data_IF_016179812298
#
_entry.id   IF_016179812298
#
_cell.length_a   1.000
_cell.length_b   1.000
_cell.length_c   1.000
_cell.angle_alpha   90.00
_cell.angle_beta   90.00
_cell.angle_gamma   90.00
#
_symmetry.space_group_name_H-M   'P 1'
#
loop_
_entity.id
_entity.type
_entity.pdbx_description
1 polymer ?
#
# COMPACT_ATOMS: atom_id res chain seq x y z
N UNK A 1 -14.63 17.90 -27.10
CA UNK A 1 -15.98 17.68 -26.67
C UNK A 1 -15.98 16.73 -25.55
N UNK A 2 -15.49 15.39 -25.40
CA UNK A 2 -15.23 14.27 -24.08
C UNK A 2 -14.07 15.27 -22.87
N UNK A 3 -13.26 15.48 -23.01
CA UNK A 3 -12.60 16.51 -21.89
C UNK A 3 -13.57 17.64 -21.24
N UNK A 4 -14.62 17.98 -21.99
CA UNK A 4 -15.12 19.12 -21.32
C UNK A 4 -16.67 18.74 -20.05
N UNK A 5 -17.18 17.64 -20.55
CA UNK A 5 -18.00 16.81 -19.57
C UNK A 5 -17.31 15.98 -18.63
N UNK A 6 -15.90 15.66 -19.36
CA UNK A 6 -15.55 15.09 -17.07
C UNK A 6 -15.07 16.25 -16.51
N UNK A 7 -15.06 17.47 -16.80
CA UNK A 7 -14.54 18.49 -16.24
C UNK A 7 -15.67 18.94 -15.45
N UNK A 8 -17.01 19.36 -16.09
CA UNK A 8 -18.61 19.82 -15.21
C UNK A 8 -18.44 18.28 -14.60
N UNK A 9 -18.46 17.40 -14.38
CA UNK A 9 -19.37 16.35 -13.48
C UNK A 9 -18.62 16.12 -12.28
N UNK A 10 -16.80 16.95 -11.80
CA UNK A 10 -16.73 16.91 -10.94
C UNK A 10 -16.93 18.30 -9.83
N UNK A 11 -16.98 19.04 -11.02
CA UNK A 11 -17.39 20.60 -9.87
C UNK A 11 -18.57 20.56 -9.22
N UNK A 12 -19.73 19.62 -9.72
CA UNK A 12 -20.64 19.88 -8.83
C UNK A 12 -20.66 18.75 -7.85
N UNK A 13 -19.96 17.39 -6.88
CA UNK A 13 -19.55 16.92 -6.02
C UNK A 13 -18.69 17.36 -5.38
N UNK A 14 -17.86 18.14 -5.71
CA UNK A 14 -16.26 19.12 -5.02
C UNK A 14 -17.37 20.15 -3.94
N UNK A 15 -18.24 20.59 -4.66
CA UNK A 15 -18.97 22.10 -4.21
C UNK A 15 -19.66 21.41 -2.91
N UNK A 16 -20.44 20.16 -3.40
CA UNK A 16 -21.35 19.99 -2.28
C UNK A 16 -20.85 19.56 -1.47
N UNK A 17 -19.98 18.68 -1.21
CA UNK A 17 -18.93 18.34 -0.22
C UNK A 17 -18.16 19.43 0.45
N UNK A 18 -17.63 20.34 0.01
CA UNK A 18 -17.35 21.30 0.58
C UNK A 18 -18.09 22.72 1.35
N UNK A 19 -19.31 22.64 0.85
CA UNK A 19 -20.73 22.97 1.02
C UNK A 19 -21.25 22.01 2.68
N UNK A 20 -21.24 20.91 2.46
CA UNK A 20 -21.22 19.98 3.65
C UNK A 20 -20.60 20.15 4.85
N UNK A 21 -19.33 20.23 4.42
CA UNK A 21 -18.14 20.49 5.36
C UNK A 21 -17.80 21.51 5.73
N UNK A 22 -18.34 22.94 5.48
CA UNK A 22 -18.75 24.25 5.88
C UNK A 22 -19.85 24.15 7.15
N UNK A 23 -20.99 23.78 6.68
CA UNK A 23 -22.18 22.98 6.98
C UNK A 23 -21.58 22.36 9.13
N UNK A 24 -20.98 21.49 8.56
CA UNK A 24 -20.07 20.38 10.09
C UNK A 24 -19.64 21.52 10.79
N UNK A 25 -18.79 22.60 10.26
CA UNK A 25 -18.03 23.37 11.13
C UNK A 25 -16.53 23.13 10.72
N UNK A 26 -16.29 21.99 10.20
CA UNK A 26 -15.02 21.53 9.45
C UNK A 26 -14.20 22.37 8.96
N UNK A 27 -14.80 23.25 7.99
CA UNK A 27 -13.66 24.60 7.82
C UNK A 27 -13.74 25.34 8.68
N UNK A 28 -12.11 26.22 8.34
CA UNK A 28 -11.67 27.40 9.70
C UNK A 28 -12.86 28.26 8.60
N UNK A 29 -13.16 29.79 10.04
CA UNK A 29 -13.69 30.71 9.69
C UNK A 29 -12.90 31.37 9.11
N UNK A 30 -14.01 32.97 8.17
CA UNK A 30 -13.12 34.05 7.98
C UNK A 30 -12.12 33.57 7.07
N UNK A 31 -11.00 34.41 6.78
CA UNK A 31 -9.62 34.82 5.82
C UNK A 31 -9.52 33.10 5.91
N UNK A 32 -9.00 32.35 6.53
CA UNK A 32 -8.69 30.99 6.64
C UNK A 32 -9.58 29.75 5.64
N UNK A 33 -10.78 30.25 5.70
CA UNK A 33 -11.48 29.38 4.84
C UNK A 33 -11.05 29.57 3.54
N UNK A 34 -10.91 30.91 2.73
CA UNK A 34 -10.79 30.76 1.87
C UNK A 34 -9.24 29.99 0.90
N UNK A 35 -8.53 30.02 1.61
CA UNK A 35 -7.00 29.13 1.95
C UNK A 35 -7.48 27.83 1.93
N UNK A 36 -8.10 27.20 3.13
CA UNK A 36 -8.38 25.94 2.90
C UNK A 36 -9.02 25.72 1.79
N UNK A 37 -10.22 26.00 1.41
CA UNK A 37 -10.74 25.79 -0.02
C UNK A 37 -9.95 25.87 -1.13
N UNK A 38 -9.17 26.82 -1.87
CA UNK A 38 -8.23 26.84 -2.73
C UNK A 38 -7.22 25.62 -2.60
N UNK A 39 -6.58 25.17 -0.92
CA UNK A 39 -5.62 24.14 -0.44
C UNK A 39 -6.85 22.88 -1.35
N UNK A 40 -7.37 22.53 -0.96
CA UNK A 40 -8.52 21.49 -0.85
C UNK A 40 -8.71 21.11 -2.83
N UNK A 41 -9.82 22.30 -3.66
CA UNK A 41 -9.70 22.46 -4.82
C UNK A 41 -7.98 21.61 -5.52
N UNK A 42 -6.53 22.23 -5.42
CA UNK A 42 -5.44 22.56 -5.54
C UNK A 42 -5.25 20.98 -5.01
N UNK A 43 -5.28 20.40 -4.40
CA UNK A 43 -5.21 18.89 -3.84
C UNK A 43 -6.24 17.80 -4.95
N UNK A 44 -7.45 18.51 -5.24
CA UNK A 44 -8.50 17.01 -5.61
C UNK A 44 -8.27 17.28 -7.10
N UNK A 45 -7.28 18.70 -7.51
CA UNK A 45 -6.95 19.01 -8.95
C UNK A 45 -5.36 17.85 -9.44
N UNK A 46 -4.96 18.36 -8.42
CA UNK A 46 -3.55 17.50 -8.62
C UNK A 46 -3.58 16.34 -8.53
N UNK A 47 -4.57 15.38 -7.75
CA UNK A 47 -5.03 14.03 -7.42
C UNK A 47 -5.35 13.37 -8.59
N UNK A 48 -6.85 14.09 -9.33
CA UNK A 48 -6.98 14.02 -10.90
C UNK A 48 -6.21 13.79 -11.82
N UNK A 49 -5.42 15.03 -11.92
CA UNK A 49 -4.30 14.90 -12.54
C UNK A 49 -3.52 13.78 -13.18
N UNK A 50 -3.17 13.42 -11.51
CA UNK A 50 -2.20 12.27 -11.54
C UNK A 50 -3.21 10.63 -12.41
N UNK A 51 -4.43 10.95 -11.62
CA UNK A 51 -5.37 9.61 -12.52
C UNK A 51 -5.35 9.60 -13.99
N UNK A 52 -5.59 10.77 -14.64
CA UNK A 52 -5.42 11.02 -15.71
C UNK A 52 -4.23 10.46 -16.25
N UNK A 53 -3.13 11.09 -15.98
CA UNK A 53 -1.82 10.41 -15.96
C UNK A 53 -1.34 8.40 -16.04
N UNK A 54 -2.55 8.34 -15.25
CA UNK A 54 -2.06 6.43 -14.87
C UNK A 54 -3.24 6.10 -15.96
N UNK A 55 -3.93 6.99 -16.44
CA UNK A 55 -5.49 6.46 -17.47
C UNK A 55 -6.16 5.76 -16.45
N UNK A 56 -6.22 5.73 -15.06
CA UNK A 56 -7.46 5.50 -14.33
C UNK A 56 -8.45 6.32 -14.54
N UNK A 57 -9.88 5.61 -14.77
CA UNK A 57 -10.99 6.32 -14.48
C UNK A 57 -11.32 6.12 -13.38
N UNK A 58 -11.85 7.30 -12.35
CA UNK A 58 -11.87 7.21 -10.98
C UNK A 58 -13.26 6.61 -10.34
N UNK A 59 -14.14 6.58 -11.64
CA UNK A 59 -15.77 5.80 -11.08
C UNK A 59 -15.62 4.14 -11.65
N UNK A 60 -14.55 3.91 -12.09
CA UNK A 60 -13.85 2.85 -12.01
C UNK A 60 -13.17 1.88 -10.87
N UNK A 61 -13.25 2.82 -9.82
CA UNK A 61 -12.05 2.08 -8.26
C UNK A 61 -13.33 1.34 -7.80
N UNK A 62 -12.87 0.41 -7.47
CA UNK A 62 -13.91 -0.61 -6.34
C UNK A 62 -12.72 -1.27 -5.36
N UNK A 63 -13.13 -2.21 -4.45
CA UNK A 63 -12.22 -2.87 -3.53
C UNK A 63 -12.84 -4.48 -3.94
N UNK A 64 -11.84 -5.41 -2.93
CA UNK A 64 -11.79 -6.43 -2.97
C UNK A 64 -12.01 -6.76 -1.66
N UNK A 65 -13.08 -7.45 -0.99
CA UNK A 65 -13.28 -7.89 0.03
C UNK A 65 -13.40 -9.29 0.02
N UNK A 66 -12.59 -9.99 0.67
CA UNK A 66 -12.34 -11.37 1.14
C UNK A 66 -13.49 -11.75 2.74
N UNK A 67 -13.90 -12.68 2.69
CA UNK A 67 -15.12 -12.92 3.54
C UNK A 67 -15.59 -14.37 3.77
N UNK A 68 -15.39 -14.60 5.14
CA UNK A 68 -15.36 -16.38 5.41
C UNK A 68 -17.23 -16.49 5.20
N UNK A 69 -17.71 -15.68 4.95
CA UNK A 69 -19.22 -15.90 4.53
C UNK A 69 -19.79 -16.06 3.17
N UNK A 70 -18.80 -16.00 2.51
CA UNK A 70 -18.96 -15.63 1.13
C UNK A 70 -19.03 -17.06 0.49
N UNK A 71 -19.97 -17.29 -0.58
CA UNK A 71 -19.93 -18.82 -1.00
C UNK A 71 -19.61 -18.82 -2.51
N UNK A 72 -19.88 -17.65 -3.17
CA UNK A 72 -20.09 -17.13 -4.67
C UNK A 72 -19.48 -15.47 -4.76
N UNK A 73 -19.04 -15.59 -5.94
CA UNK A 73 -18.46 -13.90 -6.16
C UNK A 73 -19.48 -13.39 -6.47
N UNK A 74 -19.65 -12.50 -5.86
CA UNK A 74 -20.27 -10.97 -6.35
C UNK A 74 -19.82 -9.52 -6.57
N UNK A 75 -19.61 -9.45 -8.00
CA UNK A 75 -18.67 -8.35 -8.79
C UNK A 75 -19.95 -6.83 -8.92
N UNK A 76 -21.18 -7.47 -8.47
CA UNK A 76 -21.68 -6.10 -8.10
C UNK A 76 -21.55 -5.02 -7.50
N UNK A 77 -21.19 -3.38 -7.98
CA UNK A 77 -20.75 -2.42 -7.36
C UNK A 77 -19.26 -2.38 -6.97
N UNK A 78 -19.50 -1.48 -5.85
CA UNK A 78 -17.94 -0.71 -6.31
C UNK A 78 -17.20 -1.86 -5.10
N UNK A 79 -17.98 -2.70 -4.61
CA UNK A 79 -17.52 -3.73 -3.58
C UNK A 79 -17.00 -4.79 -4.60
N UNK A 80 -16.22 -6.07 -4.90
CA UNK A 80 -16.11 -7.24 -5.28
C UNK A 80 -16.02 -8.18 -4.23
N UNK A 81 -16.51 -9.37 -4.15
CA UNK A 81 -16.87 -10.26 -2.59
C UNK A 81 -16.38 -11.75 -3.54
N UNK A 82 -15.29 -11.97 -2.27
CA UNK A 82 -14.57 -13.50 -2.75
C UNK A 82 -14.64 -13.63 -1.38
N UNK A 83 -14.58 -15.29 -1.39
CA UNK A 83 -14.33 -16.23 -0.22
C UNK A 83 -12.99 -15.91 0.83
N UNK A 84 -12.83 -16.02 1.89
CA UNK A 84 -11.94 -16.26 2.47
C UNK A 84 -10.86 -17.39 1.59
N UNK A 85 -9.40 -16.39 1.47
CA UNK A 85 -8.09 -17.47 0.70
C UNK A 85 -7.88 -18.10 1.65
N UNK A 86 -7.68 -19.56 1.14
CA UNK A 86 -7.01 -20.41 2.19
C UNK A 86 -5.80 -20.73 1.41
N UNK A 87 -5.04 -21.08 2.48
CA UNK A 87 -3.27 -21.02 1.96
C UNK A 87 -3.06 -22.13 2.74
N UNK A 88 -2.21 -23.25 1.95
CA UNK A 88 -1.79 -24.28 2.83
C UNK A 88 0.03 -23.70 2.95
N UNK A 89 0.19 -23.86 4.51
CA UNK A 89 1.42 -23.86 4.60
C UNK A 89 2.21 -25.11 5.16
N UNK A 90 3.58 -25.37 4.83
CA UNK A 90 4.36 -26.65 5.63
C UNK A 90 5.25 -26.29 6.78
N UNK A 91 5.59 -26.23 7.43
CA UNK A 91 4.51 -27.35 8.47
C UNK A 91 3.41 -26.53 9.56
N UNK A 92 3.43 -25.06 9.09
CA UNK A 92 2.17 -24.57 9.72
C UNK A 92 0.52 -25.21 9.87
N UNK A 93 0.15 -25.84 8.78
CA UNK A 93 -1.05 -26.25 8.47
C UNK A 93 -1.87 -25.45 7.61
N UNK A 94 -3.13 -24.68 7.61
CA UNK A 94 -3.66 -23.98 7.12
C UNK A 94 -4.09 -22.50 7.37
N UNK A 95 -3.87 -21.80 6.66
CA UNK A 95 -4.08 -19.99 6.89
C UNK A 95 -5.01 -19.99 6.03
N UNK A 96 -6.17 -18.77 6.80
CA UNK A 96 -7.28 -18.02 6.00
C UNK A 96 -6.81 -17.33 6.33
N UNK A 97 -6.79 -16.17 5.01
CA UNK A 97 -6.79 -15.00 4.99
C UNK A 97 -8.54 -14.14 4.54
N UNK A 98 -8.10 -13.03 5.37
CA UNK A 98 -9.64 -12.48 5.38
C UNK A 98 -9.50 -10.64 5.31
N UNK A 99 -10.04 -9.70 4.66
CA UNK A 99 -10.12 -8.74 4.28
C UNK A 99 -10.66 -8.02 3.65
N UNK A 100 -9.91 -6.48 3.23
CA UNK A 100 -10.08 -6.09 2.35
C UNK A 100 -8.97 -5.39 1.84
N UNK A 101 -9.07 -5.37 0.74
CA UNK A 101 -8.14 -4.74 -0.90
C UNK A 101 -8.71 -3.30 -0.70
N UNK A 102 -8.48 -1.83 -0.68
CA UNK A 102 -8.81 -1.14 -1.52
C UNK A 102 -8.38 -0.53 -2.66
N UNK A 103 -8.85 0.17 -3.26
CA UNK A 103 -8.46 1.55 -4.16
C UNK A 103 -8.08 0.42 -5.59
N UNK A 104 -8.32 -0.51 -5.79
CA UNK A 104 -8.07 -1.50 -7.07
C UNK A 104 -8.84 -1.05 -8.48
N UNK A 105 -8.61 -1.11 -9.32
CA UNK A 105 -8.99 -0.70 -10.81
C UNK A 105 -8.35 -2.02 -11.66
N UNK A 106 -8.87 -1.72 -13.07
CA UNK A 106 -8.69 -2.64 -14.13
C UNK A 106 -7.22 -2.10 -14.34
N UNK A 107 -6.12 -1.01 -13.75
CA UNK A 107 -4.88 -0.76 -14.44
C UNK A 107 -4.44 -1.40 -13.33
N UNK A 108 -4.70 -1.51 -12.09
CA UNK A 108 -4.45 -2.40 -10.68
C UNK A 108 -4.21 -1.66 -9.73
N UNK A 109 -3.50 -1.95 -8.47
CA UNK A 109 -3.38 -1.38 -7.46
C UNK A 109 -2.70 -0.03 -7.19
N UNK A 110 -4.05 1.03 -6.78
CA UNK A 110 -3.74 2.12 -6.09
C UNK A 110 -3.17 2.74 -5.44
N UNK A 111 -2.26 2.72 -4.69
CA UNK A 111 -0.98 3.23 -3.73
C UNK A 111 -0.83 4.91 -3.66
N UNK A 112 -1.23 5.59 -2.73
CA UNK A 112 -0.94 6.63 -2.52
C UNK A 112 1.28 6.72 -1.97
N UNK A 113 1.47 6.22 -2.95
CA UNK A 113 3.39 6.21 -2.57
C UNK A 113 3.86 7.33 -3.50
N UNK A 114 5.06 7.75 -3.38
CA UNK A 114 6.25 8.18 -4.23
C UNK A 114 6.92 6.91 -4.92
N UNK A 115 6.61 5.55 -4.57
CA UNK A 115 7.47 4.55 -5.41
C UNK A 115 8.85 4.24 -5.25
N UNK A 116 9.07 4.92 -3.81
CA UNK A 116 10.29 4.77 -3.50
C UNK A 116 10.82 3.59 -2.20
N UNK A 117 11.60 2.91 -2.51
CA UNK A 117 11.83 1.48 -1.56
C UNK A 117 11.00 2.14 -0.23
N UNK A 118 11.34 2.67 0.72
CA UNK A 118 10.55 2.95 1.99
C UNK A 118 9.02 3.22 1.65
N UNK A 119 8.67 3.63 0.41
CA UNK A 119 7.05 3.63 1.12
C UNK A 119 5.88 2.56 0.36
N UNK A 120 7.63 1.55 0.09
CA UNK A 120 6.72 0.52 -0.68
C UNK A 120 5.96 -0.87 -0.42
N UNK A 121 6.89 -0.62 1.43
CA UNK A 121 6.26 -2.09 2.21
C UNK A 121 4.93 -2.53 1.85
N UNK A 122 4.14 -1.54 2.95
CA UNK A 122 2.69 -1.82 2.93
C UNK A 122 2.26 -2.53 2.04
N UNK A 123 1.90 -1.34 0.65
CA UNK A 123 0.95 -1.30 -0.52
C UNK A 123 2.08 -2.81 -1.43
N UNK A 124 3.10 -3.24 -1.52
CA UNK A 124 3.77 -3.77 -1.52
C UNK A 124 2.89 -5.73 -1.41
N UNK A 125 2.62 -6.01 -0.28
CA UNK A 125 1.91 -6.76 0.43
C UNK A 125 0.65 -6.90 -0.12
N UNK A 126 -0.27 -5.99 0.00
CA UNK A 126 -1.12 -5.41 -0.98
C UNK A 126 -1.56 -6.07 -2.39
N UNK A 127 -0.05 -5.09 -3.11
CA UNK A 127 -0.09 -5.71 -4.11
C UNK A 127 0.00 -7.46 -4.70
N UNK A 128 1.17 -7.95 -3.82
CA UNK A 128 1.37 -9.36 -4.03
C UNK A 128 -0.28 -10.31 -4.03
N UNK A 129 -0.87 -9.86 -2.65
CA UNK A 129 -2.27 -10.51 -2.18
C UNK A 129 -3.00 -9.99 -3.67
N UNK A 130 -3.31 -9.34 -3.94
CA UNK A 130 -4.14 -8.72 -5.81
C UNK A 130 -3.53 -9.60 -6.58
N UNK A 131 -2.08 -9.35 -6.61
CA UNK A 131 -1.53 -10.60 -7.98
C UNK A 131 -2.00 -11.45 -7.69
N UNK A 132 -1.86 -12.47 -6.74
CA UNK A 132 -2.55 -13.90 -6.40
C UNK A 132 -3.78 -13.87 -6.56
N UNK A 133 -4.85 -13.11 -6.27
CA UNK A 133 -6.15 -12.97 -6.39
C UNK A 133 -6.51 -12.59 -8.05
N UNK A 134 -5.59 -12.44 -8.72
CA UNK A 134 -5.71 -12.15 -10.68
C UNK A 134 -5.13 -13.60 -11.17
N UNK A 135 -4.51 -14.12 -10.42
CA UNK A 135 -3.87 -15.37 -10.92
C UNK A 135 -4.74 -16.66 -10.67
N UNK A 136 -5.48 -16.47 -9.57
CA UNK A 136 -6.45 -17.39 -9.06
C UNK A 136 -7.75 -17.51 -9.69
N UNK A 137 -8.50 -16.13 -9.24
CA UNK A 137 -9.74 -16.44 -10.38
C UNK A 137 -9.38 -15.38 -11.37
N UNK A 138 -8.90 -15.36 -12.21
CA UNK A 138 -8.26 -14.67 -13.54
C UNK A 138 -9.26 -13.89 -13.52
N UNK A 139 -9.08 -12.21 -12.66
CA UNK A 139 -9.50 -11.20 -12.93
C UNK A 139 -9.19 -10.31 -14.00
N UNK A 140 -9.60 -9.16 -14.37
CA UNK A 140 -9.42 -8.25 -16.03
C UNK A 140 -8.78 -7.21 -15.42
N UNK A 141 -7.54 -7.12 -14.19
CA UNK A 141 -7.04 -6.48 -13.66
C UNK A 141 -5.38 -6.47 -14.08
N UNK A 142 -5.12 -5.77 -14.35
CA UNK A 142 -3.01 -5.66 -14.84
C UNK A 142 -2.70 -5.86 -13.21
N UNK A 143 -1.31 -6.61 -13.43
CA UNK A 143 -0.29 -6.71 -12.20
C UNK A 143 0.40 -5.27 -12.48
N UNK A 144 -0.22 -4.33 -11.88
CA UNK A 144 0.24 -2.82 -11.58
C UNK A 144 0.56 -2.45 -10.58
N UNK A 145 1.32 -2.19 -9.90
CA UNK A 145 0.78 -0.88 -8.46
C UNK A 145 1.94 0.71 -9.23
N UNK A 146 0.14 1.13 -9.12
CA UNK A 146 0.09 2.73 -9.46
C UNK A 146 0.47 3.44 -8.25
N UNK A 147 1.47 4.46 -8.50
CA UNK A 147 1.77 4.91 -6.93
C UNK A 147 1.51 6.55 -7.87
N UNK A 148 0.57 7.12 -6.90
CA UNK A 148 -0.14 8.39 -6.72
C UNK A 148 0.53 9.42 -6.73
N UNK A 149 1.27 9.30 -6.03
CA UNK A 149 2.43 10.74 -5.40
C UNK A 149 3.24 11.10 -6.88
N UNK A 150 4.02 10.59 -7.73
CA UNK A 150 4.58 10.81 -8.50
C UNK A 150 3.77 10.16 -9.89
N UNK A 151 2.93 9.76 -10.13
CA UNK A 151 2.78 9.20 -11.47
C UNK A 151 3.36 8.25 -12.09
N UNK A 152 4.31 7.23 -11.14
CA UNK A 152 4.99 5.89 -11.71
C UNK A 152 4.36 4.59 -11.76
N UNK A 153 4.31 3.56 -12.41
CA UNK A 153 3.75 2.50 -12.84
C UNK A 153 5.15 1.27 -12.11
N UNK A 154 4.75 0.49 -11.32
CA UNK A 154 5.52 -0.07 -11.11
C UNK A 154 4.90 -1.66 -11.21
N UNK A 155 5.65 -2.83 -11.86
CA UNK A 155 5.39 -4.08 -11.86
C UNK A 155 5.58 -4.90 -10.90
N UNK A 156 5.20 -6.09 -11.26
CA UNK A 156 5.68 -7.34 -9.82
C UNK A 156 7.60 -7.60 -10.82
N UNK A 157 8.05 -7.91 -9.61
CA UNK A 157 9.65 -8.41 -9.93
C UNK A 157 9.18 -10.10 -9.81
N UNK A 158 8.10 -10.63 -9.49
CA UNK A 158 8.49 -12.32 -9.45
C UNK A 158 7.54 -12.75 -10.48
N UNK A 159 7.13 -13.80 -10.85
CA UNK A 159 6.63 -14.65 -11.64
C UNK A 159 5.87 -15.08 -11.25
N UNK A 160 6.03 -16.23 -9.82
CA UNK A 160 5.03 -16.91 -8.71
C UNK A 160 4.57 -15.70 -7.67
N UNK A 161 3.37 -15.54 -8.02
CA UNK A 161 2.63 -14.84 -6.58
C UNK A 161 2.13 -15.60 -5.74
N UNK A 162 2.18 -16.86 -5.68
CA UNK A 162 1.72 -17.96 -4.56
C UNK A 162 3.09 -17.98 -3.96
N UNK A 163 4.19 -18.51 -4.60
CA UNK A 163 5.36 -18.63 -4.19
C UNK A 163 5.86 -17.53 -3.26
N UNK A 164 5.60 -16.02 -3.52
CA UNK A 164 5.53 -15.07 -2.93
C UNK A 164 4.91 -14.58 -1.74
N UNK A 165 3.72 -14.91 -1.94
CA UNK A 165 2.26 -14.70 -0.48
C UNK A 165 2.67 -15.49 0.44
N UNK A 166 2.95 -16.89 0.00
CA UNK A 166 3.78 -17.99 0.90
C UNK A 166 4.80 -17.44 1.70
N UNK A 167 5.72 -17.12 0.85
CA UNK A 167 6.96 -16.10 1.84
C UNK A 167 6.98 -15.36 2.88
N UNK A 168 5.71 -14.48 2.35
CA UNK A 168 5.37 -13.37 3.18
C UNK A 168 4.66 -13.72 4.59
N UNK A 169 3.92 -14.79 4.56
CA UNK A 169 2.95 -15.40 5.16
C UNK A 169 3.98 -16.30 6.28
N UNK A 170 5.32 -16.93 5.69
CA UNK A 170 5.97 -17.75 6.68
C UNK A 170 6.95 -16.35 7.18
N UNK A 171 7.30 -15.94 6.68
CA UNK A 171 8.08 -14.48 7.66
C UNK A 171 7.13 -14.42 9.00
N UNK A 172 5.89 -13.70 8.50
CA UNK A 172 4.66 -13.28 9.15
C UNK A 172 4.87 -14.29 10.67
N UNK A 173 4.85 -15.52 10.42
CA UNK A 173 4.84 -16.46 11.25
C UNK A 173 6.00 -17.04 12.30
N UNK A 174 7.24 -16.62 10.98
CA UNK A 174 8.52 -16.74 12.15
C UNK A 174 8.91 -15.47 13.16
N UNK A 175 8.06 -14.43 12.36
CA UNK A 175 8.01 -13.29 13.35
C UNK A 175 7.53 -13.17 14.25
N UNK A 176 6.02 -13.73 14.94
CA UNK A 176 5.39 -14.19 15.94
C UNK A 176 6.19 -14.93 16.70
N UNK A 177 6.74 -15.82 16.48
CA UNK A 177 7.60 -17.11 16.97
C UNK A 177 9.16 -16.29 17.69
N UNK A 178 9.52 -15.54 17.48
CA UNK A 178 10.92 -15.15 17.30
C UNK A 178 10.85 -13.16 17.13
N UNK A 179 11.07 -12.47 18.05
CA UNK A 179 11.04 -10.80 17.53
C UNK A 179 12.28 -10.71 16.51
N UNK A 180 11.26 -10.68 15.43
CA UNK A 180 12.22 -10.20 14.34
C UNK A 180 12.92 -8.48 14.21
N UNK A 181 13.95 -8.71 14.25
CA UNK A 181 14.46 -6.92 14.30
C UNK A 181 14.52 -6.35 12.83
N UNK A 182 13.62 -6.74 12.17
CA UNK A 182 13.36 -6.26 10.56
C UNK A 182 12.64 -5.45 10.94
N UNK A 183 13.19 -4.21 10.89
CA UNK A 183 12.63 -2.54 10.66
C UNK A 183 12.15 -2.27 9.46
N UNK A 184 10.98 -1.35 8.80
CA UNK A 184 10.78 -1.17 7.76
C UNK A 184 11.86 0.13 7.68
N UNK A 185 12.75 0.72 8.53
CA UNK A 185 13.47 1.81 8.41
C UNK A 185 14.96 1.25 7.59
N UNK A 186 14.82 0.29 8.49
CA UNK A 186 15.97 -0.68 7.69
C UNK A 186 15.83 -1.33 6.03
N UNK A 187 14.84 -1.54 5.49
CA UNK A 187 14.60 -1.98 4.21
C UNK A 187 15.47 -1.07 3.58
N UNK A 188 15.96 -0.07 3.39
CA UNK A 188 16.62 0.74 2.08
C UNK A 188 17.89 0.05 2.45
N UNK A 189 18.62 -0.05 3.24
CA UNK A 189 20.11 -0.52 3.67
C UNK A 189 19.79 -1.82 3.46
N UNK A 190 19.35 -3.20 3.78
CA UNK A 190 19.37 -3.77 3.64
C UNK A 190 19.68 -4.29 1.87
N UNK A 191 19.07 -3.53 0.89
CA UNK A 191 18.67 -3.44 -0.01
C UNK A 191 19.80 -2.78 -1.04
N UNK A 192 20.21 -1.59 -0.40
CA UNK A 192 20.95 -1.25 -1.32
C UNK A 192 22.78 -0.69 -0.79
N UNK A 193 22.53 -1.03 0.34
CA UNK A 193 24.09 -1.14 1.02
C UNK A 193 25.09 -2.56 0.92
N UNK A 194 26.20 -2.60 0.51
CA UNK A 194 27.44 -3.76 0.52
C UNK A 194 27.33 -4.01 1.89
N UNK A 195 27.68 -3.34 2.48
CA UNK A 195 28.13 -3.22 4.22
C UNK A 195 26.95 -3.11 5.37
N UNK A 196 25.81 -4.17 5.16
CA UNK A 196 24.52 -3.84 5.80
C UNK A 196 25.00 -3.67 7.02
N UNK A 197 25.80 -4.98 8.25
CA UNK A 197 25.91 -4.56 9.21
C UNK A 197 26.15 -3.06 10.13
N UNK A 198 27.44 -2.48 9.28
CA UNK A 198 28.23 -1.21 9.61
C UNK A 198 26.96 -0.01 9.74
N UNK A 199 26.60 -0.36 8.92
CA UNK A 199 25.72 0.77 8.13
C UNK A 199 24.02 1.15 9.11
N UNK A 200 23.75 -0.47 9.44
CA UNK A 200 23.03 -1.04 10.68
C UNK A 200 23.44 -0.26 11.51
N UNK A 201 24.24 -0.46 12.51
CA UNK A 201 25.25 0.05 13.73
C UNK A 201 25.45 1.77 13.19
N UNK A 202 25.72 2.20 12.30
CA UNK A 202 25.73 3.83 12.13
C UNK A 202 23.98 4.37 12.74
N UNK A 203 23.27 3.35 12.31
CA UNK A 203 21.56 4.45 12.36
C UNK A 203 21.20 3.87 13.90
N UNK A 204 21.74 2.57 14.46
CA UNK A 204 21.42 2.79 15.57
C UNK A 204 22.10 3.93 16.98
N UNK A 205 23.53 4.46 16.41
CA UNK A 205 23.96 5.05 17.06
C UNK A 205 24.02 6.54 16.74
N UNK A 206 23.64 7.34 15.56
CA UNK A 206 23.68 8.67 14.84
C UNK A 206 21.68 8.89 15.10
N UNK A 207 21.38 9.61 16.23
CA UNK A 207 20.14 10.02 16.22
C UNK A 207 19.17 11.22 15.45
N UNK A 208 20.12 11.69 14.45
CA UNK A 208 20.18 12.33 13.36
C UNK A 208 19.97 11.75 11.78
N UNK A 209 20.47 10.58 12.27
CA UNK A 209 19.95 9.34 10.82
C UNK A 209 18.49 9.49 10.46
N UNK A 210 17.96 9.50 9.48
CA UNK A 210 16.87 9.58 8.99
C UNK A 210 16.01 7.93 9.21
N UNK A 211 17.01 6.69 8.95
CA UNK A 211 16.18 5.83 9.57
C UNK A 211 16.61 5.36 11.31
N UNK A 212 17.12 6.46 12.02
CA UNK A 212 17.10 5.82 13.40
C UNK A 212 15.59 5.68 14.35
N UNK A 213 15.66 4.75 15.44
CA UNK A 213 14.35 3.95 15.57
C UNK A 213 15.01 3.84 17.25
N UNK A 214 14.57 5.03 17.68
CA UNK A 214 14.81 4.47 19.92
C UNK A 214 14.29 3.18 20.01
N UNK A 215 13.27 2.74 19.82
CA UNK A 215 12.46 1.14 20.22
C UNK A 215 13.90 0.26 19.54
N UNK A 216 14.43 0.27 18.10
CA UNK A 216 15.77 -0.64 17.86
C UNK A 216 16.66 -0.11 18.49
N UNK A 217 17.09 0.79 18.90
CA UNK A 217 18.14 1.32 19.71
C UNK A 217 18.54 0.26 21.23
N UNK A 218 16.79 0.35 21.45
CA UNK A 218 16.53 -0.41 22.60
C UNK A 218 16.78 -1.94 22.59
N UNK A 219 16.12 -2.10 21.67
CA UNK A 219 16.16 -3.73 21.36
C UNK A 219 17.53 -4.40 21.62
N UNK A 220 18.52 -4.06 20.48
CA UNK A 220 19.76 -4.14 20.26
C UNK A 220 21.30 -3.17 20.85
N UNK A 221 20.51 -2.88 21.77
CA UNK A 221 21.71 -2.15 23.42
C UNK A 221 23.25 -3.46 23.24
N UNK A 222 22.89 -3.95 23.24
CA UNK A 222 23.90 -5.28 23.46
C UNK A 222 25.21 -5.33 22.14
N UNK A 223 24.29 -4.94 20.90
CA UNK A 223 24.94 -4.79 19.18
C UNK A 223 23.98 -4.86 18.56
N UNK A 224 24.91 -4.86 17.06
CA UNK A 224 23.52 -5.40 16.10
C UNK A 224 23.02 -6.53 16.08
N UNK A 225 21.93 -6.91 15.09
CA UNK A 225 21.86 -7.94 14.76
C UNK A 225 23.06 -8.66 13.81
N UNK A 226 23.29 -10.13 13.94
CA UNK A 226 24.25 -10.49 13.58
C UNK A 226 24.14 -11.03 12.27
N UNK A 227 25.08 -11.72 10.94
CA UNK A 227 25.30 -11.80 9.89
C UNK A 227 24.53 -13.13 9.95
N UNK A 228 24.14 -13.59 9.94
CA UNK A 228 22.76 -14.94 9.97
C UNK A 228 21.61 -14.23 10.24
N UNK A 229 21.58 -13.82 11.08
CA UNK A 229 20.03 -12.97 10.76
C UNK A 229 20.03 -11.89 9.77
N UNK A 230 20.50 -10.86 9.38
CA UNK A 230 20.72 -10.26 8.52
C UNK A 230 20.35 -11.27 6.79
N UNK A 231 21.53 -12.23 6.52
CA UNK A 231 21.31 -13.16 5.43
C UNK A 231 19.66 -13.62 5.21
N UNK A 232 19.29 -13.83 6.18
CA UNK A 232 18.23 -14.19 6.41
C UNK A 232 17.09 -13.44 5.88
N UNK A 233 16.91 -12.03 6.02
CA UNK A 233 16.35 -10.95 5.38
C UNK A 233 16.79 -10.54 4.02
N UNK A 234 17.99 -10.84 3.41
CA UNK A 234 17.93 -10.52 2.02
C UNK A 234 17.25 -12.37 1.33
#
# INVERSE_FOLDING_TARGET
QMHLIKKSSLRNPLSKCLQETEISGKLPLGVFKQTAINHIQNAVNKHHALLIKLEVDPLSIFDIELNENTTNHNNEQKVWQYPALEIEMNPSGRVSIVGRLVDVCKEGLLANISGTSQDLFKPWVDFILLCYLIDLYRLPIKKQLLCLKTGRIKKPYFEDSSKELKRILQYYFETLEQLSPLSQEWLPIILEKENIQHSILKSLNDPFNPVFNPYLKWIYRTGSPDERQIQKWK
#
